data_IF_595746303511
#
_entry.id   IF_595746303511
#
_cell.length_a   1.000
_cell.length_b   1.000
_cell.length_c   1.000
_cell.angle_alpha   90.00
_cell.angle_beta   90.00
_cell.angle_gamma   90.00
#
_symmetry.space_group_name_H-M   'P 1'
#
loop_
_entity.id
_entity.type
_entity.pdbx_description
1 polymer ?
#
# COMPACT_ATOMS: atom_id res chain seq x y z
N UNK A 1 -23.57 21.82 -1.19
CA UNK A 1 -22.60 22.04 0.13
C UNK A 1 -21.82 23.21 -0.22
N UNK A 2 -22.10 23.95 0.74
CA UNK A 2 -21.17 25.36 0.59
C UNK A 2 -19.96 25.06 1.24
N UNK A 3 -18.52 25.55 1.01
CA UNK A 3 -17.48 24.55 1.47
C UNK A 3 -17.15 25.92 2.71
N UNK A 4 -16.95 25.01 3.76
CA UNK A 4 -16.96 26.11 5.30
C UNK A 4 -15.49 25.97 5.59
N UNK A 5 -14.58 26.80 6.05
CA UNK A 5 -13.18 26.95 6.20
C UNK A 5 -12.62 25.56 6.80
N UNK A 6 -13.80 24.79 7.97
CA UNK A 6 -12.85 23.43 8.59
C UNK A 6 -13.37 23.05 7.15
N UNK A 7 -13.86 22.38 6.03
CA UNK A 7 -14.05 21.56 5.12
C UNK A 7 -12.74 22.02 4.44
N UNK A 8 -12.46 22.95 3.81
CA UNK A 8 -10.92 23.40 2.98
C UNK A 8 -9.92 23.14 3.86
N UNK A 9 -9.95 22.75 5.61
CA UNK A 9 -8.54 22.43 6.09
C UNK A 9 -8.85 21.35 6.26
N UNK A 10 -9.98 20.38 6.05
CA UNK A 10 -9.85 18.79 5.88
C UNK A 10 -9.25 18.46 4.17
N UNK A 11 -9.83 18.93 3.64
CA UNK A 11 -9.74 18.86 2.37
C UNK A 11 -8.29 18.80 2.02
N UNK A 12 -7.49 19.83 2.87
CA UNK A 12 -6.17 20.00 2.49
C UNK A 12 -5.69 18.58 3.11
N UNK A 13 -5.66 18.89 4.34
CA UNK A 13 -4.88 17.28 5.04
C UNK A 13 -5.26 16.30 4.33
N UNK A 14 -6.65 15.71 3.86
CA UNK A 14 -7.04 14.63 3.13
C UNK A 14 -5.73 14.44 1.84
N UNK A 15 -5.50 15.39 0.84
CA UNK A 15 -5.35 15.08 -0.08
C UNK A 15 -3.33 15.44 0.15
N UNK A 16 -3.17 16.37 0.85
CA UNK A 16 -1.33 16.04 0.76
C UNK A 16 -1.00 16.31 2.56
N UNK A 17 -1.96 15.53 3.46
CA UNK A 17 -1.61 15.49 4.78
C UNK A 17 -0.43 14.81 5.14
N UNK A 18 -0.11 13.46 4.32
CA UNK A 18 0.54 12.57 4.45
C UNK A 18 1.72 12.95 3.88
N UNK A 19 2.20 13.43 2.88
CA UNK A 19 3.54 14.04 2.46
C UNK A 19 3.57 15.51 3.25
N UNK A 20 3.11 16.47 3.89
CA UNK A 20 3.47 17.10 4.80
C UNK A 20 3.90 17.11 6.18
N UNK A 21 3.18 15.95 6.41
CA UNK A 21 3.79 14.92 7.72
C UNK A 21 5.20 14.26 7.60
N UNK A 22 5.34 13.92 6.03
CA UNK A 22 6.43 13.18 6.14
C UNK A 22 7.61 13.78 6.19
N UNK A 23 7.27 15.20 5.31
CA UNK A 23 8.66 16.59 5.21
C UNK A 23 8.52 16.92 6.61
N UNK A 24 7.32 17.22 7.35
CA UNK A 24 7.79 17.70 8.67
C UNK A 24 8.73 16.65 9.05
N UNK A 25 8.20 15.46 9.37
CA UNK A 25 9.31 14.41 10.23
C UNK A 25 10.63 14.75 9.83
N UNK A 26 10.95 14.81 8.64
CA UNK A 26 12.35 14.72 8.18
C UNK A 26 13.04 15.89 8.44
N UNK A 27 12.57 16.77 8.05
CA UNK A 27 12.90 18.28 8.76
C UNK A 27 13.05 18.47 10.10
N UNK A 28 12.26 17.97 11.15
CA UNK A 28 12.60 17.48 12.67
C UNK A 28 14.14 17.04 12.80
N UNK A 29 13.85 15.98 12.14
CA UNK A 29 14.63 14.62 12.49
C UNK A 29 16.83 15.28 12.19
N UNK A 30 16.36 16.07 10.81
CA UNK A 30 17.69 16.82 10.38
C UNK A 30 17.77 17.72 11.53
N UNK A 31 17.45 18.39 12.15
CA UNK A 31 17.86 19.48 13.07
C UNK A 31 17.78 18.76 14.35
N UNK A 32 17.84 17.96 14.88
CA UNK A 32 18.18 17.04 16.02
C UNK A 32 19.59 16.48 15.79
N UNK A 33 19.81 15.80 14.02
CA UNK A 33 21.01 14.48 14.57
C UNK A 33 22.04 15.88 14.48
N UNK A 34 23.48 15.85 15.29
CA UNK A 34 24.53 16.80 15.62
C UNK A 34 25.53 16.24 13.76
N UNK A 35 26.33 17.68 13.58
CA UNK A 35 26.68 16.89 12.54
C UNK A 35 27.75 15.93 12.52
N UNK A 36 27.38 14.18 11.97
CA UNK A 36 27.92 13.56 12.14
C UNK A 36 28.95 13.58 11.38
N UNK A 37 30.78 13.78 11.97
CA UNK A 37 31.88 13.72 11.41
C UNK A 37 32.29 12.41 10.70
N UNK A 38 31.46 11.74 10.44
CA UNK A 38 31.48 9.97 9.97
C UNK A 38 30.82 9.38 9.06
N UNK A 39 31.13 9.19 7.46
CA UNK A 39 30.68 8.16 6.65
C UNK A 39 29.90 7.41 7.20
N UNK A 40 28.75 7.21 6.62
CA UNK A 40 27.21 6.50 6.38
C UNK A 40 26.67 6.61 7.55
N UNK A 41 25.24 6.75 7.83
CA UNK A 41 24.18 6.49 8.76
C UNK A 41 23.99 5.06 8.97
N UNK A 42 23.79 5.06 10.28
CA UNK A 42 23.47 3.78 10.84
C UNK A 42 21.85 2.99 9.91
N UNK A 43 21.96 2.00 9.53
CA UNK A 43 21.31 1.24 9.00
C UNK A 43 19.95 1.25 10.23
N UNK A 44 18.71 1.42 9.53
CA UNK A 44 17.43 1.78 10.11
C UNK A 44 17.27 0.86 11.01
N UNK A 45 17.00 1.16 12.49
CA UNK A 45 16.38 -0.18 12.85
C UNK A 45 14.94 -0.50 12.60
N UNK A 46 14.46 -1.64 13.04
CA UNK A 46 13.29 -1.90 13.31
C UNK A 46 12.42 -1.45 13.72
N UNK A 47 12.68 -1.10 14.58
CA UNK A 47 11.62 0.16 15.67
C UNK A 47 11.38 1.15 14.92
N UNK A 48 12.76 1.54 13.89
CA UNK A 48 12.43 2.90 13.35
C UNK A 48 11.45 2.62 12.35
N UNK A 49 11.32 1.75 11.60
CA UNK A 49 10.59 1.04 10.47
C UNK A 49 9.11 0.78 11.07
N UNK A 50 8.87 0.23 11.99
CA UNK A 50 7.43 0.08 12.66
C UNK A 50 6.81 1.46 13.00
N UNK A 51 7.48 2.15 13.78
CA UNK A 51 7.08 4.26 14.24
C UNK A 51 7.30 5.19 12.86
N UNK A 52 7.50 4.77 11.63
CA UNK A 52 7.62 5.24 10.44
C UNK A 52 5.76 5.12 10.08
N UNK A 53 5.55 4.00 10.58
CA UNK A 53 3.85 3.73 9.70
C UNK A 53 3.11 4.11 10.59
N UNK A 54 3.66 4.17 12.04
CA UNK A 54 2.64 5.09 13.52
C UNK A 54 2.32 6.22 13.19
N UNK A 55 2.92 7.05 12.45
CA UNK A 55 2.64 8.94 12.25
C UNK A 55 1.38 8.58 11.16
N UNK A 56 1.35 7.85 10.24
CA UNK A 56 0.22 7.75 9.14
C UNK A 56 -0.90 7.99 10.18
N UNK A 57 -1.32 7.17 11.21
CA UNK A 57 -2.44 7.49 11.75
C UNK A 57 -2.47 8.84 12.18
N UNK A 58 -2.06 9.87 12.26
CA UNK A 58 -2.03 11.08 12.66
C UNK A 58 -3.11 12.22 11.51
N UNK A 59 -3.10 11.53 10.56
CA UNK A 59 -3.83 11.99 8.93
C UNK A 59 -5.32 11.55 9.39
N UNK A 60 -6.00 10.86 9.72
CA UNK A 60 -7.17 10.21 9.57
C UNK A 60 -7.71 10.98 11.25
N UNK A 61 -6.69 10.84 12.31
CA UNK A 61 -7.08 11.26 13.40
C UNK A 61 -7.49 12.63 13.37
N UNK A 62 -6.79 13.54 12.39
CA UNK A 62 -7.22 15.12 12.24
C UNK A 62 -8.18 14.82 11.68
N UNK A 63 -8.59 13.94 10.43
CA UNK A 63 -9.35 14.36 10.03
C UNK A 63 -11.04 14.09 10.55
N UNK A 64 -11.13 12.95 11.30
CA UNK A 64 -12.09 12.12 12.21
C UNK A 64 -12.61 13.22 13.30
N UNK A 65 -11.83 14.51 14.00
CA UNK A 65 -11.50 15.37 14.35
C UNK A 65 -12.45 16.50 13.39
N UNK A 66 -12.06 16.93 12.25
CA UNK A 66 -12.31 17.63 11.26
C UNK A 66 -14.29 17.49 11.05
N UNK A 67 -14.26 15.90 10.38
CA UNK A 67 -15.61 15.52 10.45
C UNK A 67 -16.54 16.17 11.69
N UNK A 68 -15.95 15.71 13.12
CA UNK A 68 -16.64 15.88 14.19
C UNK A 68 -17.09 17.41 14.42
N UNK A 69 -16.14 17.89 13.93
CA UNK A 69 -16.21 19.62 14.30
C UNK A 69 -17.09 20.19 12.38
N UNK A 70 -16.94 19.53 11.55
CA UNK A 70 -18.48 19.76 10.61
C UNK A 70 -19.77 19.38 10.99
N UNK A 71 -19.79 18.96 12.39
CA UNK A 71 -21.69 18.18 13.00
C UNK A 71 -21.30 16.78 11.91
N UNK A 72 -20.70 16.36 11.32
CA UNK A 72 -21.19 15.29 10.23
C UNK A 72 -20.99 13.98 11.55
N UNK A 73 -21.58 12.81 10.57
CA UNK A 73 -21.56 11.50 11.54
C UNK A 73 -20.25 11.04 10.87
N UNK A 74 -20.10 9.34 11.23
CA UNK A 74 -19.10 9.04 10.51
C UNK A 74 -19.34 8.38 9.07
N UNK A 75 -20.61 8.14 9.08
CA UNK A 75 -21.22 8.04 7.91
C UNK A 75 -21.16 8.60 6.69
N UNK A 76 -21.10 9.93 6.92
CA UNK A 76 -20.54 11.12 6.23
C UNK A 76 -19.24 10.90 5.27
N UNK A 77 -18.29 9.20 5.96
CA UNK A 77 -17.04 9.36 5.32
C UNK A 77 -17.15 8.02 5.10
N UNK A 78 -18.39 7.64 4.72
CA UNK A 78 -18.53 5.99 4.28
C UNK A 78 -18.37 4.87 5.17
N UNK A 79 -18.39 5.58 6.20
CA UNK A 79 -18.73 4.62 7.75
C UNK A 79 -19.67 4.18 7.83
N UNK A 80 -20.01 2.54 6.58
CA UNK A 80 -21.31 2.17 6.88
C UNK A 80 -21.28 0.83 6.91
N UNK A 81 -21.73 0.04 7.68
CA UNK A 81 -22.35 -1.25 7.60
C UNK A 81 -23.24 -1.89 7.34
N UNK A 82 -23.98 -2.47 6.42
CA UNK A 82 -25.79 -2.90 6.08
C UNK A 82 -25.82 -4.10 7.25
N UNK A 83 -25.14 -4.72 6.43
CA UNK A 83 -25.23 -6.54 7.34
C UNK A 83 -23.35 -7.19 7.00
N UNK A 84 -23.44 -8.18 8.07
CA UNK A 84 -21.94 -8.99 7.99
C UNK A 84 -21.98 -9.61 7.05
N UNK A 85 -23.39 -10.10 6.52
CA UNK A 85 -22.90 -10.66 5.12
C UNK A 85 -22.93 -10.51 3.81
N UNK A 86 -23.20 -8.76 3.89
CA UNK A 86 -22.48 -8.17 2.79
C UNK A 86 -21.42 -7.59 2.69
N UNK A 87 -21.06 -7.34 4.17
CA UNK A 87 -19.44 -6.76 3.97
C UNK A 87 -18.35 -7.75 4.19
N UNK A 88 -19.00 -8.93 4.05
CA UNK A 88 -17.96 -10.11 4.13
C UNK A 88 -18.04 -10.87 2.62
N UNK A 89 -19.56 -10.40 1.47
CA UNK A 89 -19.15 -10.90 0.19
C UNK A 89 -18.61 -9.06 -0.69
N UNK A 90 -18.68 -8.10 0.53
CA UNK A 90 -18.10 -6.99 -0.46
C UNK A 90 -17.11 -7.00 -0.60
N UNK A 91 -16.20 -7.57 0.56
CA UNK A 91 -14.75 -7.96 0.83
C UNK A 91 -14.19 -9.38 -0.19
N UNK A 92 -15.03 -10.12 -0.23
CA UNK A 92 -14.65 -11.06 -1.20
C UNK A 92 -14.31 -10.85 -2.58
N UNK A 93 -15.19 -9.82 -3.49
CA UNK A 93 -15.52 -9.53 -4.74
C UNK A 93 -14.45 -8.64 -4.91
N UNK A 94 -14.18 -7.51 -4.19
CA UNK A 94 -13.10 -6.11 -3.17
C UNK A 94 -11.97 -7.04 -4.00
N UNK A 95 -11.38 -8.42 -3.24
CA UNK A 95 -10.33 -8.46 -3.31
C UNK A 95 -10.39 -9.53 -4.30
N UNK A 96 -11.26 -10.03 -5.12
CA UNK A 96 -11.24 -11.16 -5.90
C UNK A 96 -11.02 -10.28 -7.42
N UNK A 97 -11.63 -8.98 -7.43
CA UNK A 97 -11.51 -7.78 -8.36
C UNK A 97 -10.00 -7.32 -8.47
N UNK A 98 -9.31 -7.33 -7.10
CA UNK A 98 -8.38 -6.88 -7.03
C UNK A 98 -6.75 -7.84 -7.84
N UNK A 99 -6.94 -9.12 -7.10
CA UNK A 99 -6.19 -10.39 -7.49
C UNK A 99 -6.20 -10.68 -8.89
N UNK A 100 -7.40 -10.64 -9.52
CA UNK A 100 -8.24 -11.08 -10.62
C UNK A 100 -7.81 -10.02 -11.61
N UNK A 101 -7.29 -8.77 -11.33
CA UNK A 101 -7.44 -7.95 -12.34
C UNK A 101 -5.29 -7.75 -12.32
N UNK A 102 -4.92 -8.20 -11.33
CA UNK A 102 -3.26 -7.92 -10.92
C UNK A 102 -2.67 -9.41 -11.82
N UNK A 103 -3.49 -10.19 -11.67
CA UNK A 103 -2.61 -11.70 -12.51
C UNK A 103 -3.15 -11.41 -14.16
N UNK A 104 -4.76 -11.04 -14.91
CA UNK A 104 -4.83 -10.31 -16.20
C UNK A 104 -3.81 -9.44 -16.88
N UNK A 105 -3.45 -8.38 -15.70
CA UNK A 105 -2.75 -7.27 -16.32
C UNK A 105 -1.05 -8.00 -16.48
N UNK A 106 -0.67 -8.85 -15.68
CA UNK A 106 0.88 -9.14 -15.34
C UNK A 106 1.46 -9.30 -16.71
N UNK A 107 1.07 -9.96 -17.50
CA UNK A 107 1.77 -10.26 -19.12
C UNK A 107 2.10 -8.95 -19.79
N UNK A 108 1.17 -7.75 -19.60
CA UNK A 108 1.33 -6.63 -20.29
C UNK A 108 2.47 -6.42 -19.53
N UNK A 109 2.50 -5.70 -17.57
CA UNK A 109 3.68 -5.36 -17.60
C UNK A 109 4.71 -5.55 -17.51
N UNK A 110 4.93 -6.87 -17.59
CA UNK A 110 6.03 -7.72 -17.98
C UNK A 110 6.86 -7.53 -19.45
N UNK A 111 5.74 -6.52 -20.28
CA UNK A 111 6.54 -6.04 -21.83
C UNK A 111 6.17 -4.47 -21.43
N UNK A 112 5.82 -3.56 -20.55
CA UNK A 112 5.76 -2.18 -20.69
C UNK A 112 6.67 -1.92 -19.40
N UNK A 113 7.05 -0.58 -19.63
CA UNK A 113 7.96 -0.25 -17.92
C UNK A 113 9.33 -0.81 -17.70
N UNK A 114 9.40 -1.13 -16.60
CA UNK A 114 10.40 -2.10 -16.16
C UNK A 114 10.39 -3.61 -15.10
N UNK A 115 8.97 -3.98 -16.55
CA UNK A 115 8.27 -5.51 -16.25
C UNK A 115 8.34 -5.72 -14.80
N UNK A 116 8.61 -5.28 -13.46
CA UNK A 116 8.02 -5.21 -12.50
C UNK A 116 9.37 -4.70 -10.89
N UNK A 117 10.24 -4.58 -11.84
CA UNK A 117 11.31 -4.97 -10.87
C UNK A 117 11.49 -3.98 -10.07
N UNK A 118 10.88 -2.51 -10.40
CA UNK A 118 10.64 -1.32 -9.22
C UNK A 118 9.77 -1.18 -8.32
N UNK A 119 8.34 -2.56 -8.78
CA UNK A 119 7.49 -2.60 -7.44
C UNK A 119 7.82 -3.63 -7.04
N UNK A 120 8.77 -4.97 -7.29
CA UNK A 120 9.13 -5.83 -6.39
C UNK A 120 10.28 -5.49 -5.40
N UNK A 121 11.18 -4.53 -5.74
CA UNK A 121 12.31 -3.70 -4.96
C UNK A 121 11.23 -2.94 -3.68
N UNK A 122 10.32 -2.47 -4.08
CA UNK A 122 9.51 -1.86 -3.06
C UNK A 122 9.04 -2.70 -1.83
N UNK A 123 8.60 -3.61 -2.96
CA UNK A 123 8.01 -4.72 -1.88
C UNK A 123 9.05 -5.43 -0.78
N UNK A 124 10.27 -6.00 -1.62
CA UNK A 124 11.07 -6.52 -1.16
C UNK A 124 12.22 -5.83 -0.10
N UNK A 125 11.60 -4.31 0.25
CA UNK A 125 12.41 -3.20 1.19
C UNK A 125 11.67 -3.92 3.03
N UNK A 126 10.28 -4.66 2.63
CA UNK A 126 9.75 -5.20 3.74
C UNK A 126 9.90 -6.80 3.88
N UNK A 127 11.24 -7.12 3.19
CA UNK A 127 11.79 -8.76 3.93
C UNK A 127 11.85 -8.68 5.05
N UNK A 128 12.89 -8.06 5.64
CA UNK A 128 13.29 -7.99 7.09
C UNK A 128 12.03 -7.92 7.97
N UNK A 129 10.82 -7.72 7.83
CA UNK A 129 9.64 -7.45 8.77
C UNK A 129 9.36 -9.01 9.03
N UNK A 130 8.84 -8.92 10.71
CA UNK A 130 8.69 -10.39 10.86
C UNK A 130 6.71 -10.15 10.00
N UNK A 131 6.45 -11.42 10.23
CA UNK A 131 5.12 -11.74 9.42
C UNK A 131 3.73 -10.38 10.27
N UNK A 132 4.11 -10.29 11.89
CA UNK A 132 3.07 -9.45 12.32
C UNK A 132 2.97 -7.91 12.02
N UNK A 133 4.53 -7.78 11.65
CA UNK A 133 4.78 -6.31 10.98
C UNK A 133 3.98 -6.00 9.81
N UNK A 134 4.50 -7.09 9.04
CA UNK A 134 3.86 -6.99 7.54
C UNK A 134 2.34 -6.41 7.53
N UNK A 135 1.62 -7.52 8.28
CA UNK A 135 0.07 -7.36 7.93
C UNK A 135 -0.42 -5.82 9.08
N UNK A 136 0.62 -5.55 10.35
CA UNK A 136 0.24 -4.25 10.81
C UNK A 136 0.68 -2.65 9.81
N UNK A 137 1.41 -3.18 8.87
CA UNK A 137 2.36 -2.41 7.56
C UNK A 137 0.97 -2.12 6.99
N UNK A 138 0.25 -3.14 5.99
CA UNK A 138 -1.24 -3.65 5.52
C UNK A 138 -2.16 -3.18 5.83
N UNK A 139 -2.46 -3.60 7.15
CA UNK A 139 -3.83 -2.51 7.93
C UNK A 139 -3.46 -1.45 8.18
N UNK A 140 -2.23 -0.58 8.52
CA UNK A 140 -1.62 0.88 8.55
C UNK A 140 -2.57 2.07 7.01
N UNK A 141 -1.72 0.98 6.17
CA UNK A 141 -2.10 1.50 5.05
C UNK A 141 -3.18 1.60 3.94
N UNK A 142 -3.81 0.24 4.17
CA UNK A 142 -5.05 0.33 3.96
C UNK A 142 -6.01 1.18 4.99
N UNK A 143 -5.83 1.21 6.61
CA UNK A 143 -6.77 2.02 7.27
C UNK A 143 -6.75 3.60 7.15
N UNK A 144 -5.34 3.95 7.09
CA UNK A 144 -4.90 5.63 6.66
C UNK A 144 -5.22 6.03 5.81
N UNK A 145 -4.88 5.41 4.40
CA UNK A 145 -4.85 6.08 3.21
C UNK A 145 -6.68 5.90 2.96
N UNK A 146 -7.13 4.81 3.20
CA UNK A 146 -8.60 4.83 2.51
C UNK A 146 -9.58 5.94 3.42
N UNK A 147 -9.24 6.16 4.58
CA UNK A 147 -10.26 7.16 5.50
C UNK A 147 -9.69 8.84 4.90
N UNK A 148 -8.72 8.55 4.38
CA UNK A 148 -8.10 9.69 3.86
C UNK A 148 -8.93 10.47 3.02
N UNK A 149 -8.33 9.67 1.53
CA UNK A 149 -8.67 9.84 0.21
C UNK A 149 -10.63 9.33 -0.03
N UNK A 150 -10.72 8.07 0.24
CA UNK A 150 -12.06 7.87 0.01
C UNK A 150 -12.82 7.65 0.92
N UNK A 151 -12.51 8.05 2.15
CA UNK A 151 -13.63 8.08 3.16
C UNK A 151 -13.73 9.95 2.93
N UNK A 152 -12.71 10.87 3.53
CA UNK A 152 -12.95 12.13 3.53
C UNK A 152 -13.09 13.00 2.13
N UNK A 153 -12.04 12.80 1.65
CA UNK A 153 -11.79 13.65 0.05
C UNK A 153 -12.30 13.64 -0.89
N UNK A 154 -12.83 12.03 -1.04
CA UNK A 154 -14.08 11.10 -2.28
C UNK A 154 -15.59 12.05 -1.70
N UNK A 155 -15.51 11.77 -0.38
CA UNK A 155 -17.13 12.74 -0.21
C UNK A 155 -17.66 13.95 0.00
N UNK A 156 -15.91 14.38 0.42
CA UNK A 156 -16.66 15.98 0.17
C UNK A 156 -16.40 16.54 -1.11
N UNK A 157 -15.56 16.23 -2.13
CA UNK A 157 -15.50 16.51 -3.41
C UNK A 157 -16.48 16.37 -4.08
N UNK A 158 -17.15 15.42 -4.25
CA UNK A 158 -18.47 14.82 -4.34
C UNK A 158 -19.45 15.45 -3.76
N UNK A 159 -19.44 15.78 -2.49
CA UNK A 159 -20.47 16.87 -1.82
C UNK A 159 -20.63 18.36 -2.72
N UNK A 160 -19.46 18.84 -3.12
CA UNK A 160 -18.88 19.92 -3.37
C UNK A 160 -18.96 20.38 -4.85
N UNK A 161 -18.79 19.00 -5.94
CA UNK A 161 -18.64 18.65 -7.29
C UNK A 161 -19.86 18.44 -7.57
N UNK A 162 -20.89 17.87 -6.81
CA UNK A 162 -22.24 16.64 -7.69
C UNK A 162 -21.32 15.82 -8.62
N UNK A 163 -20.10 15.96 -8.99
CA UNK A 163 -19.75 14.88 -10.32
C UNK A 163 -19.02 13.81 -9.76
N UNK A 164 -19.13 12.62 -9.40
CA UNK A 164 -18.86 10.76 -9.71
C UNK A 164 -17.58 11.24 -9.94
N UNK A 165 -17.07 11.45 -11.76
CA UNK A 165 -15.79 11.43 -11.89
C UNK A 165 -14.65 12.10 -11.98
N UNK A 166 -15.35 13.66 -11.69
CA UNK A 166 -14.49 14.89 -10.72
C UNK A 166 -13.75 14.34 -10.02
N UNK A 167 -14.81 13.92 -8.77
CA UNK A 167 -14.78 13.81 -7.27
C UNK A 167 -13.44 12.37 -7.06
N UNK A 168 -13.64 10.72 -7.90
CA UNK A 168 -12.74 10.23 -7.96
C UNK A 168 -11.79 10.74 -8.42
N UNK A 169 -11.80 11.24 -10.04
CA UNK A 169 -10.49 11.60 -10.47
C UNK A 169 -9.34 12.41 -9.47
N UNK A 170 -9.82 13.67 -9.11
CA UNK A 170 -8.90 14.46 -7.85
C UNK A 170 -8.33 13.26 -6.95
N UNK A 171 -9.31 12.73 -6.35
CA UNK A 171 -8.84 11.74 -5.03
C UNK A 171 -7.66 10.51 -5.78
N UNK A 172 -8.25 10.09 -6.78
CA UNK A 172 -7.34 9.09 -7.28
C UNK A 172 -5.80 9.32 -7.47
N UNK A 173 -5.59 10.87 -8.08
CA UNK A 173 -4.35 11.32 -8.73
C UNK A 173 -4.27 12.01 -7.32
N UNK A 174 -4.42 12.12 -6.62
CA UNK A 174 -3.82 12.81 -5.49
C UNK A 174 -3.43 11.57 -4.34
N UNK A 175 -4.79 10.15 -4.57
CA UNK A 175 -3.44 9.62 -4.06
C UNK A 175 -2.28 8.24 -4.48
N UNK A 176 -2.02 8.59 -5.43
CA UNK A 176 -1.22 8.04 -6.92
C UNK A 176 -0.06 8.71 -6.47
N UNK A 177 -0.39 10.21 -6.95
CA UNK A 177 0.66 10.98 -6.72
C UNK A 177 1.52 11.07 -5.13
N UNK A 178 0.37 11.11 -3.88
CA UNK A 178 1.67 10.79 -3.03
C UNK A 178 2.26 9.06 -2.44
N UNK A 179 2.84 8.79 -3.55
CA UNK A 179 3.47 7.76 -3.49
C UNK A 179 4.51 8.02 -4.05
N UNK A 180 5.22 8.77 -5.14
CA UNK A 180 6.26 9.17 -5.80
C UNK A 180 7.13 9.59 -4.15
N UNK A 181 7.97 9.19 -3.96
CA UNK A 181 9.20 9.35 -2.86
C UNK A 181 10.16 8.39 -3.14
N UNK A 182 11.05 8.25 -1.86
CA UNK A 182 12.04 7.13 -1.64
C UNK A 182 11.73 5.97 -1.91
N UNK A 183 10.68 5.27 -1.72
CA UNK A 183 10.12 3.95 -1.33
C UNK A 183 9.95 3.45 -3.06
N UNK A 184 9.03 4.59 -3.41
CA UNK A 184 8.50 3.91 -4.57
C UNK A 184 9.12 5.27 -5.92
N UNK A 185 9.49 4.70 -6.80
CA UNK A 185 10.06 5.49 -7.93
C UNK A 185 8.95 5.40 -8.68
N UNK A 186 8.91 6.24 -10.01
CA UNK A 186 8.10 6.12 -10.96
C UNK A 186 7.23 4.50 -12.33
N UNK A 187 8.06 4.03 -12.23
CA UNK A 187 7.12 2.94 -12.55
C UNK A 187 6.58 1.94 -11.85
N UNK A 188 6.66 1.89 -10.41
CA UNK A 188 6.27 1.54 -8.79
C UNK A 188 5.07 2.22 -8.84
N UNK A 189 4.79 3.47 -9.45
CA UNK A 189 3.82 4.50 -9.08
C UNK A 189 3.05 4.56 -10.29
N UNK A 190 2.95 3.91 -11.37
CA UNK A 190 2.17 3.61 -12.12
C UNK A 190 1.65 2.19 -12.25
N UNK A 191 2.26 1.30 -11.57
CA UNK A 191 1.62 -0.17 -11.60
C UNK A 191 0.85 0.30 -9.81
N UNK A 192 1.24 1.08 -9.11
CA UNK A 192 0.01 1.32 -7.90
C UNK A 192 -0.83 2.13 -8.41
N UNK A 193 -0.59 2.99 -9.33
CA UNK A 193 -2.14 3.92 -10.10
C UNK A 193 -3.65 2.55 -10.65
N UNK A 194 -3.14 1.14 -11.00
CA UNK A 194 -4.03 -0.12 -11.20
C UNK A 194 -5.08 0.01 -9.78
N UNK A 195 -4.14 -0.60 -8.84
CA UNK A 195 -5.29 -1.04 -7.46
C UNK A 195 -5.51 0.01 -7.13
N UNK A 196 -5.27 1.47 -7.29
CA UNK A 196 -5.68 2.79 -6.37
C UNK A 196 -6.90 3.29 -7.89
N UNK A 197 -7.12 2.85 -8.54
CA UNK A 197 -8.48 2.95 -9.29
C UNK A 197 -9.17 2.00 -9.29
N UNK A 198 -9.17 0.70 -8.68
CA UNK A 198 -10.10 -0.39 -8.91
C UNK A 198 -10.47 -0.06 -7.15
N UNK A 199 -9.80 1.01 -6.53
CA UNK A 199 -10.26 0.92 -5.24
C UNK A 199 -11.13 2.02 -5.38
N UNK A 200 -10.68 3.09 -5.99
CA UNK A 200 -11.87 4.16 -6.27
C UNK A 200 -12.85 3.73 -7.01
N UNK A 201 -13.33 2.65 -7.86
CA UNK A 201 -14.14 2.73 -8.65
C UNK A 201 -15.04 1.33 -7.01
N UNK A 202 -14.51 0.49 -6.73
CA UNK A 202 -14.93 -0.64 -5.88
C UNK A 202 -15.62 0.18 -4.54
N UNK A 203 -15.37 1.82 -4.19
CA UNK A 203 -15.99 2.88 -3.14
C UNK A 203 -16.93 3.13 -3.49
N UNK A 204 -17.05 3.32 -5.12
CA UNK A 204 -18.02 4.34 -5.76
C UNK A 204 -19.36 3.22 -5.48
N UNK A 205 -18.93 2.02 -5.72
CA UNK A 205 -19.89 0.85 -6.01
C UNK A 205 -20.54 0.58 -4.72
N UNK A 206 -19.42 0.41 -3.77
CA UNK A 206 -19.35 -0.07 -2.24
C UNK A 206 -20.05 0.89 -1.42
N UNK A 207 -20.00 1.71 -1.55
CA UNK A 207 -19.98 3.29 -0.87
C UNK A 207 -20.06 2.47 0.87
N UNK A 208 -18.94 1.91 1.28
CA UNK A 208 -18.58 1.16 2.59
C UNK A 208 -16.95 1.21 2.79
N UNK A 209 -16.45 2.34 3.60
CA UNK A 209 -15.50 2.32 3.42
C UNK A 209 -14.57 1.20 4.95
N UNK A 210 -15.61 0.50 5.69
CA UNK A 210 -14.81 -0.28 6.41
C UNK A 210 -14.23 -1.93 5.11
N UNK A 211 -15.41 -1.68 4.38
CA UNK A 211 -15.21 -2.95 3.17
C UNK A 211 -13.79 -2.75 2.07
N UNK A 212 -13.67 -1.58 2.14
CA UNK A 212 -12.40 -0.88 1.06
C UNK A 212 -11.61 -0.92 2.33
N UNK A 213 -11.40 -0.60 3.41
CA UNK A 213 -10.23 -0.89 4.22
C UNK A 213 -9.80 -2.12 4.34
N UNK A 214 -10.65 -3.22 4.46
CA UNK A 214 -10.33 -4.63 4.23
C UNK A 214 -10.07 -5.12 2.95
N UNK A 215 -10.46 -4.83 1.70
CA UNK A 215 -10.11 -5.33 0.35
C UNK A 215 -8.35 -4.38 0.37
N UNK A 216 -7.96 -3.33 0.75
CA UNK A 216 -6.88 -2.76 0.53
C UNK A 216 -5.56 -3.23 1.10
N UNK A 217 -6.24 -3.59 2.59
CA UNK A 217 -4.96 -3.78 3.54
C UNK A 217 -4.91 -5.53 3.41
N UNK A 218 -5.79 -6.26 2.75
CA UNK A 218 -5.24 -7.46 2.43
C UNK A 218 -4.78 -8.19 1.02
N UNK A 219 -4.86 -6.88 -0.08
CA UNK A 219 -4.38 -6.84 -1.11
C UNK A 219 -2.94 -6.28 -0.85
N UNK A 220 -2.16 -5.67 -0.08
CA UNK A 220 -0.99 -5.49 0.46
C UNK A 220 -0.72 -6.28 1.26
N UNK A 221 -1.00 -7.25 2.02
CA UNK A 221 -1.02 -8.04 2.77
C UNK A 221 -0.49 -9.55 2.04
N UNK A 222 -0.88 -9.64 1.07
CA UNK A 222 -0.41 -10.67 -0.47
C UNK A 222 1.06 -10.08 -0.61
N UNK A 223 0.81 -9.17 -0.96
CA UNK A 223 2.18 -8.39 -1.62
C UNK A 223 3.29 -8.67 -0.67
N UNK A 224 2.87 -8.45 0.47
CA UNK A 224 3.74 -8.15 1.68
C UNK A 224 4.26 -9.41 2.10
N UNK A 225 3.62 -10.31 2.30
CA UNK A 225 3.81 -11.82 2.97
C UNK A 225 4.77 -12.80 1.69
N UNK A 226 4.43 -12.05 0.51
CA UNK A 226 5.23 -12.61 -0.74
C UNK A 226 6.64 -11.72 -0.64
N UNK A 227 6.91 -10.81 0.29
CA UNK A 227 7.89 -10.08 -0.10
C UNK A 227 9.26 -10.20 -0.23
N UNK A 228 9.76 -11.55 0.44
CA UNK A 228 10.53 -11.98 0.59
C UNK A 228 11.15 -12.80 -0.82
N UNK A 229 10.43 -13.74 -2.03
CA UNK A 229 10.30 -13.48 -3.19
C UNK A 229 11.13 -12.43 -3.85
N UNK A 230 11.16 -11.31 -3.63
CA UNK A 230 11.39 -10.12 -4.32
C UNK A 230 12.74 -9.49 -3.71
N UNK A 231 13.07 -10.03 -2.85
CA UNK A 231 14.57 -9.66 -2.45
C UNK A 231 15.63 -9.86 -3.49
N UNK A 232 16.54 -8.89 -4.20
CA UNK A 232 17.75 -9.60 -4.94
C UNK A 232 18.74 -10.91 -4.33
N UNK A 233 18.92 -11.78 -5.21
CA UNK A 233 19.80 -12.69 -4.87
C UNK A 233 21.16 -12.09 -4.47
N UNK A 234 21.29 -11.61 -3.68
CA UNK A 234 22.54 -11.17 -3.00
C UNK A 234 23.18 -12.75 -3.02
N UNK A 235 24.17 -12.86 -4.55
CA UNK A 235 24.59 -14.13 -4.47
C UNK A 235 25.68 -14.52 -3.28
N UNK A 236 25.42 -15.33 -2.53
CA UNK A 236 26.04 -16.13 -1.29
C UNK A 236 24.99 -17.49 -0.71
N UNK A 237 25.83 -18.45 -0.90
CA UNK A 237 26.88 -18.76 -0.43
C UNK A 237 27.14 -20.08 -1.44
N UNK A 238 28.15 -20.14 -2.04
CA UNK A 238 29.23 -21.26 -2.11
C UNK A 238 29.69 -21.92 -1.25
N UNK A 239 28.76 -22.71 -0.69
CA UNK A 239 29.51 -23.43 0.28
C UNK A 239 29.89 -24.63 0.00
N UNK A 240 31.31 -24.53 -0.61
CA UNK A 240 32.62 -25.69 -0.71
C UNK A 240 32.82 -25.89 1.32
N UNK A 241 32.41 -27.08 1.38
CA UNK A 241 32.53 -27.80 2.54
C UNK A 241 32.59 -29.49 2.31
N UNK A 242 33.59 -29.83 1.06
CA UNK A 242 34.15 -31.21 0.74
C UNK A 242 34.05 -31.80 2.17
N UNK A 243 33.63 -32.83 2.62
CA UNK A 243 33.60 -34.34 3.18
C UNK A 243 33.33 -35.73 2.62
N UNK A 244 34.30 -36.16 1.61
CA UNK A 244 33.93 -37.84 2.31
C UNK A 244 33.15 -38.69 1.03
N UNK A 245 33.66 -39.11 0.09
CA UNK A 245 33.34 -40.45 -0.55
C UNK A 245 31.73 -41.40 -0.54
N UNK A 246 31.70 -41.90 -1.94
CA UNK A 246 31.16 -42.88 -2.20
C UNK A 246 29.75 -43.66 -1.63
N UNK A 247 28.94 -43.33 -2.78
CA UNK A 247 28.47 -44.75 -3.62
C UNK A 247 27.46 -44.43 -4.72
N UNK A 248 27.49 -44.85 -5.91
CA UNK A 248 26.46 -45.33 -6.84
C UNK A 248 25.20 -45.58 -6.30
N UNK A 249 24.10 -45.34 -6.83
CA UNK A 249 23.00 -46.15 -7.53
C UNK A 249 22.22 -44.98 -8.23
N UNK A 250 21.66 -45.23 -9.41
CA UNK A 250 20.92 -45.33 -10.37
C UNK A 250 19.63 -45.59 -9.67
N UNK A 251 18.26 -44.67 -9.44
CA UNK A 251 17.11 -45.12 -9.82
C UNK A 251 16.16 -43.95 -9.97
N UNK A 252 15.14 -44.00 -11.54
CA UNK A 252 14.05 -43.16 -11.31
C UNK A 252 13.35 -42.66 -10.59
N UNK A 253 12.97 -41.09 -10.69
CA UNK A 253 11.55 -41.02 -10.58
C UNK A 253 11.88 -39.41 -11.28
N UNK A 254 10.25 -39.60 -11.74
CA UNK A 254 10.08 -38.71 -12.64
C UNK A 254 9.15 -37.98 -11.53
N UNK A 255 9.70 -36.28 -12.05
CA UNK A 255 8.53 -34.71 -12.20
C UNK A 255 8.11 -34.73 -10.88
N UNK A 256 8.61 -33.89 -10.30
CA UNK A 256 8.09 -32.44 -9.31
C UNK A 256 8.84 -31.69 -9.12
N UNK A 257 9.27 -30.88 -10.95
CA UNK A 257 9.56 -29.09 -10.90
C UNK A 257 8.60 -28.30 -11.75
N UNK A 258 7.16 -28.68 -11.89
CA UNK A 258 6.10 -28.01 -12.41
C UNK A 258 5.33 -26.73 -11.87
N UNK A 259 6.22 -26.48 -10.66
CA UNK A 259 4.75 -25.78 -9.65
C UNK A 259 5.21 -24.02 -9.61
N UNK A 260 6.55 -24.02 -10.11
CA UNK A 260 6.88 -22.37 -10.21
C UNK A 260 7.71 -22.01 -11.36
N UNK A 261 7.70 -22.78 -12.28
CA UNK A 261 7.69 -22.07 -13.75
C UNK A 261 6.87 -20.80 -14.36
N UNK A 262 5.76 -20.51 -13.73
CA UNK A 262 4.97 -19.67 -14.41
C UNK A 262 5.28 -18.17 -13.82
N UNK A 263 5.96 -18.42 -12.68
CA UNK A 263 6.25 -16.93 -11.69
C UNK A 263 7.80 -16.48 -12.54
N UNK A 264 8.22 -16.96 -13.26
CA UNK A 264 9.58 -16.63 -13.80
C UNK A 264 9.48 -15.83 -15.09
N UNK A 265 8.30 -16.24 -16.04
CA UNK A 265 8.23 -15.67 -17.41
C UNK A 265 8.94 -16.31 -18.44
N UNK A 266 9.51 -17.51 -18.23
CA UNK A 266 10.50 -18.39 -19.69
C UNK A 266 9.39 -18.73 -20.14
#
# INVERSE_FOLDING_TARGET
MDPTPITAVGLLVALVGFELLDRLRRAAADRTSPASTGDTPPAPTRATELREHVWKWAVPAVLLLVVALEGNSLASVGWRIESIERLVWQIGVGLAAMLGLNMFTAPLWARVGDGGESLASGLGSFAALSIPERLFVAFTAGATEETAFHGYALERLLALTGSPPVAAGISFLAFTAGHAGDTWDREAVLRIAQPALVTTLLYLWFRSLPALIAIHALNDAVGLLLAELYTPDDGAGESGAGTGADADTDADDPDDSTAVGWLRGE
#
